data_IF_866641185509
#
_entry.id   IF_866641185509
#
_cell.length_a   1.000
_cell.length_b   1.000
_cell.length_c   1.000
_cell.angle_alpha   90.00
_cell.angle_beta   90.00
_cell.angle_gamma   90.00
#
_symmetry.space_group_name_H-M   'P 1'
#
loop_
_entity.id
_entity.type
_entity.pdbx_description
1 polymer ?
#
# COMPACT_ATOMS: atom_id res chain seq x y z
N UNK A 1 -40.75 -39.94 16.74
CA UNK A 1 -40.26 -39.99 15.14
C UNK A 1 -40.03 -38.58 14.72
N UNK A 2 -38.49 -38.44 14.32
CA UNK A 2 -38.04 -36.77 14.54
C UNK A 2 -38.11 -36.62 13.16
N UNK A 3 -38.23 -35.28 13.43
CA UNK A 3 -38.25 -34.00 12.07
C UNK A 3 -37.32 -33.44 12.37
N UNK A 4 -36.06 -33.85 11.26
CA UNK A 4 -35.01 -33.34 11.38
C UNK A 4 -34.98 -31.83 10.68
N UNK A 5 -34.85 -30.51 11.20
CA UNK A 5 -35.02 -29.42 10.81
C UNK A 5 -33.27 -29.22 9.96
N UNK A 6 -33.34 -29.62 8.87
CA UNK A 6 -31.92 -29.40 7.83
C UNK A 6 -31.86 -27.66 7.81
N UNK A 7 -31.19 -27.36 8.46
CA UNK A 7 -30.49 -25.62 8.60
C UNK A 7 -29.77 -25.84 7.56
N UNK A 8 -30.14 -25.20 6.96
CA UNK A 8 -29.64 -24.59 5.50
C UNK A 8 -28.47 -24.21 6.05
N UNK A 9 -27.01 -24.62 5.06
CA UNK A 9 -26.21 -23.57 5.22
C UNK A 9 -25.82 -22.60 4.10
N UNK A 10 -26.64 -21.57 4.45
CA UNK A 10 -26.08 -20.07 3.83
C UNK A 10 -24.94 -19.80 3.69
N UNK A 11 -24.32 -20.10 2.65
CA UNK A 11 -23.17 -18.99 1.91
C UNK A 11 -21.92 -18.21 3.31
N UNK A 12 -21.36 -19.03 3.49
CA UNK A 12 -20.56 -17.87 4.04
C UNK A 12 -19.13 -17.84 3.41
N UNK A 13 -18.74 -16.24 3.57
CA UNK A 13 -18.11 -15.24 2.86
C UNK A 13 -16.81 -16.13 2.64
N UNK A 14 -16.16 -16.17 1.63
CA UNK A 14 -14.65 -17.34 1.61
C UNK A 14 -13.53 -16.79 2.90
N UNK A 15 -12.53 -17.51 3.08
CA UNK A 15 -12.26 -17.16 4.10
C UNK A 15 -10.97 -16.31 3.34
N UNK A 16 -10.19 -15.05 4.09
CA UNK A 16 -9.22 -14.44 3.74
C UNK A 16 -8.46 -15.11 3.28
N UNK A 17 -6.80 -14.98 2.18
CA UNK A 17 -6.20 -15.51 1.17
C UNK A 17 -4.68 -15.00 1.88
N UNK A 18 -3.65 -15.12 1.51
CA UNK A 18 -2.64 -15.07 1.76
C UNK A 18 -2.64 -13.70 0.38
N UNK A 19 -3.34 -13.67 -0.80
CA UNK A 19 -3.57 -12.31 -1.57
C UNK A 19 -4.21 -11.19 -1.25
N UNK A 20 -5.38 -11.27 -0.21
CA UNK A 20 -5.60 -10.28 0.23
C UNK A 20 -5.04 -9.47 1.25
N UNK A 21 -4.16 -10.29 1.96
CA UNK A 21 -2.99 -9.41 2.81
C UNK A 21 -1.68 -9.02 1.30
N UNK A 22 -1.51 -9.69 0.54
CA UNK A 22 -0.56 -8.95 -0.45
C UNK A 22 -1.33 -7.41 -1.19
N UNK A 23 -2.66 -7.66 -1.19
CA UNK A 23 -3.04 -6.64 -1.49
C UNK A 23 -3.20 -4.87 -0.69
N UNK A 24 -3.42 -5.65 0.95
CA UNK A 24 -2.97 -4.50 2.15
C UNK A 24 -2.22 -4.05 1.95
N UNK A 25 -0.65 -4.94 1.97
CA UNK A 25 0.24 -4.60 1.64
C UNK A 25 1.27 -3.71 0.18
N UNK A 26 0.47 -3.93 -0.65
CA UNK A 26 0.95 -3.01 -2.29
C UNK A 26 -0.38 -1.46 -1.95
N UNK A 27 -1.30 -1.29 -1.17
CA UNK A 27 -1.50 -0.61 -1.02
C UNK A 27 -1.00 0.59 0.60
N UNK A 28 -0.67 -0.19 1.24
CA UNK A 28 0.64 0.72 2.04
C UNK A 28 1.86 1.00 1.87
N UNK A 29 2.44 0.49 0.99
CA UNK A 29 3.88 0.53 0.20
C UNK A 29 3.39 1.67 -0.80
N UNK A 30 2.56 1.86 -1.55
CA UNK A 30 2.31 2.56 -2.50
C UNK A 30 2.11 3.96 -2.20
N UNK A 31 1.40 4.40 -0.53
CA UNK A 31 1.23 5.43 0.28
C UNK A 31 2.72 5.64 0.78
N UNK A 32 3.22 4.58 1.21
CA UNK A 32 4.55 5.15 1.66
C UNK A 32 5.09 5.66 0.84
N UNK A 33 5.44 5.53 -0.39
CA UNK A 33 6.48 6.31 -1.51
C UNK A 33 5.14 7.04 -2.18
N UNK A 34 4.56 7.64 -1.98
CA UNK A 34 3.65 9.15 -2.29
C UNK A 34 4.26 9.98 -1.15
N UNK A 35 4.06 9.51 0.29
CA UNK A 35 4.94 10.24 1.30
C UNK A 35 6.42 10.57 0.69
N UNK A 36 7.46 9.82 0.68
CA UNK A 36 8.58 10.18 0.29
C UNK A 36 8.54 11.24 -0.63
N UNK A 37 7.65 10.78 -2.11
CA UNK A 37 7.88 11.38 -3.09
C UNK A 37 7.21 12.86 -2.87
N UNK A 38 6.23 13.26 -2.34
CA UNK A 38 5.82 14.49 -1.57
C UNK A 38 7.46 15.30 -0.62
N UNK A 39 7.96 14.44 0.21
CA UNK A 39 8.54 15.24 1.36
C UNK A 39 9.70 15.67 -0.12
N UNK A 40 10.62 14.99 -0.69
CA UNK A 40 11.26 15.06 -1.66
C UNK A 40 11.39 15.99 -2.74
N UNK A 41 10.28 16.40 -2.82
CA UNK A 41 9.37 17.10 -4.00
C UNK A 41 9.87 18.71 -3.01
N UNK A 42 9.34 18.62 -1.69
CA UNK A 42 9.71 19.77 -0.86
C UNK A 42 11.23 20.31 -1.08
N UNK A 43 11.51 19.35 -0.52
CA UNK A 43 13.23 19.34 -0.22
C UNK A 43 13.34 20.00 -1.26
N UNK A 44 13.15 19.28 -2.43
CA UNK A 44 14.30 20.23 -3.77
C UNK A 44 13.83 21.51 -4.27
N UNK A 45 12.55 21.56 -4.02
CA UNK A 45 12.12 23.14 -4.25
C UNK A 45 12.68 24.22 -3.22
N UNK A 46 13.06 23.67 -2.08
CA UNK A 46 13.84 24.65 -1.17
C UNK A 46 15.07 24.61 -1.42
N UNK A 47 15.58 23.63 -2.24
CA UNK A 47 17.25 23.31 -2.04
C UNK A 47 17.96 24.62 -3.24
N UNK A 48 19.54 24.81 -2.84
CA UNK A 48 19.73 25.37 -3.56
C UNK A 48 20.47 25.33 -5.02
N UNK A 49 19.63 24.51 -5.55
CA UNK A 49 20.14 23.80 -7.15
C UNK A 49 19.62 24.35 -7.95
N UNK A 50 20.52 24.45 -9.05
CA UNK A 50 21.05 24.82 -10.28
C UNK A 50 19.35 24.70 -11.30
N UNK A 51 18.69 23.89 -10.99
CA UNK A 51 17.46 23.32 -12.38
C UNK A 51 16.38 22.17 -11.16
N UNK A 52 16.19 23.25 -9.93
CA UNK A 52 15.18 22.33 -9.18
C UNK A 52 13.66 21.54 -9.45
N UNK A 53 13.25 22.49 -10.96
CA UNK A 53 11.75 22.26 -11.57
C UNK A 53 11.95 21.11 -12.38
N UNK A 54 13.34 21.26 -12.96
CA UNK A 54 13.67 19.77 -13.87
C UNK A 54 13.40 18.45 -13.05
N UNK A 55 14.23 18.80 -11.82
CA UNK A 55 14.00 17.76 -11.15
C UNK A 55 12.84 17.40 -10.24
N UNK A 56 11.84 18.59 -9.93
CA UNK A 56 10.47 18.15 -9.38
C UNK A 56 9.09 17.36 -10.86
N UNK A 57 9.57 18.02 -11.74
CA UNK A 57 9.11 17.40 -12.75
C UNK A 57 9.24 15.90 -13.12
N UNK A 58 10.26 15.59 -12.88
CA UNK A 58 10.78 14.22 -12.97
C UNK A 58 9.99 13.30 -11.89
N UNK A 59 10.15 13.69 -10.62
CA UNK A 59 9.38 13.16 -9.39
C UNK A 59 7.81 12.93 -9.84
N UNK A 60 7.45 14.53 -10.18
CA UNK A 60 6.17 14.64 -9.97
C UNK A 60 5.11 13.52 -11.20
N UNK A 61 5.74 13.27 -11.86
CA UNK A 61 5.69 12.25 -13.22
C UNK A 61 5.27 11.12 -12.42
N UNK A 62 6.51 10.30 -11.89
CA UNK A 62 6.50 9.18 -10.68
C UNK A 62 5.30 9.40 -10.07
N UNK A 63 4.99 10.55 -9.19
CA UNK A 63 4.21 10.32 -8.29
C UNK A 63 2.64 10.47 -8.56
N UNK A 64 2.55 10.96 -9.87
CA UNK A 64 1.22 10.84 -10.61
C UNK A 64 1.01 8.93 -11.01
N UNK A 65 1.75 8.86 -11.92
CA UNK A 65 1.86 7.23 -11.57
C UNK A 65 1.50 6.34 -10.92
N UNK A 66 2.38 6.54 -9.70
CA UNK A 66 1.76 5.77 -8.19
C UNK A 66 0.30 5.83 -7.64
N UNK A 67 -0.08 7.34 -7.99
CA UNK A 67 -1.13 7.60 -7.44
C UNK A 67 -1.99 6.84 -8.47
N UNK A 68 -2.26 6.65 -9.61
CA UNK A 68 -3.04 5.92 -10.09
C UNK A 68 -3.02 4.33 -9.73
N UNK A 69 -1.60 3.73 -9.96
CA UNK A 69 -1.96 2.87 -9.10
C UNK A 69 -2.36 1.88 -7.79
N UNK A 70 -2.66 3.11 -6.68
CA UNK A 70 -3.28 3.20 -5.60
C UNK A 70 -4.26 3.39 -5.73
N UNK A 71 -5.02 4.27 -6.80
CA UNK A 71 -6.78 4.45 -6.56
C UNK A 71 -6.92 2.66 -7.45
N UNK A 72 -6.21 1.99 -8.26
CA UNK A 72 -6.43 0.49 -8.96
C UNK A 72 -6.55 -0.05 -7.42
N UNK A 73 -5.31 -0.34 -6.97
CA UNK A 73 -5.47 -1.25 -5.99
C UNK A 73 -6.32 -0.92 -4.92
N UNK A 74 -6.83 0.19 -4.30
CA UNK A 74 -7.79 0.35 -3.55
C UNK A 74 -9.33 0.07 -4.25
N UNK A 75 -9.66 0.07 -5.64
CA UNK A 75 -10.80 -0.11 -6.17
C UNK A 75 -10.74 -1.52 -6.30
N UNK A 76 -9.37 -2.58 -6.15
CA UNK A 76 -9.44 -3.51 -6.44
C UNK A 76 -9.73 -4.27 -4.62
N UNK A 77 -9.30 -3.53 -3.58
CA UNK A 77 -9.77 -4.16 -2.60
C UNK A 77 -11.21 -3.91 -2.14
N UNK A 78 -11.57 -3.00 -2.79
CA UNK A 78 -12.99 -2.41 -2.63
C UNK A 78 -14.03 -4.04 -3.26
N UNK A 79 -13.79 -4.19 -4.42
CA UNK A 79 -14.30 -5.56 -4.91
C UNK A 79 -13.97 -7.01 -4.60
N UNK A 80 -12.92 -6.67 -3.78
CA UNK A 80 -12.74 -8.41 -3.27
C UNK A 80 -13.57 -7.73 -1.62
N UNK A 81 -14.19 -6.68 -1.15
CA UNK A 81 -14.68 -6.81 -0.13
C UNK A 81 -13.15 -6.47 1.62
N UNK A 82 -12.07 -6.49 0.79
CA UNK A 82 -10.97 -5.38 2.13
C UNK A 82 -11.32 -3.88 2.20
N UNK A 83 -10.95 -3.30 3.21
CA UNK A 83 -11.33 -2.51 4.19
C UNK A 83 -10.39 -2.06 5.07
N UNK A 84 -9.46 -1.27 4.72
CA UNK A 84 -8.37 -0.74 5.76
C UNK A 84 -9.37 0.61 6.69
N UNK A 85 -9.23 0.12 8.08
CA UNK A 85 -10.09 0.98 9.03
C UNK A 85 -9.05 1.42 10.00
N UNK A 86 -7.96 1.21 10.14
CA UNK A 86 -7.26 1.77 10.82
C UNK A 86 -5.60 1.75 10.21
N UNK A 87 -4.99 2.60 10.35
CA UNK A 87 -3.01 2.48 10.39
C UNK A 87 -2.35 3.61 11.39
N UNK A 88 -1.61 2.87 11.65
CA UNK A 88 -0.50 3.77 12.73
C UNK A 88 0.72 3.17 11.95
N UNK A 89 1.44 4.14 12.07
CA UNK A 89 2.99 4.33 12.09
C UNK A 89 3.68 4.87 13.01
N UNK A 90 4.47 4.49 13.00
CA UNK A 90 5.77 4.65 14.14
C UNK A 90 7.37 4.05 13.77
N UNK A 91 8.39 4.46 14.61
CA UNK A 91 9.66 4.51 14.74
C UNK A 91 9.73 2.75 14.16
N UNK A 92 8.57 1.75 14.64
CA UNK A 92 8.69 -0.02 14.66
C UNK A 92 8.25 0.05 13.34
N UNK A 93 7.35 0.45 13.12
CA UNK A 93 6.83 0.05 11.48
C UNK A 93 5.57 0.65 10.92
N UNK A 94 4.68 -0.16 10.27
CA UNK A 94 3.78 0.32 9.80
C UNK A 94 2.51 -0.80 10.19
N UNK A 95 1.52 -0.66 11.06
CA UNK A 95 0.41 -1.84 11.45
C UNK A 95 -0.77 -0.93 10.93
N UNK A 96 -1.52 -1.89 10.18
CA UNK A 96 -2.95 -2.13 9.73
C UNK A 96 -3.58 -2.64 10.40
N UNK A 97 -4.86 -2.47 10.72
CA UNK A 97 -6.04 -3.33 10.71
C UNK A 97 -7.22 -3.21 9.52
N UNK A 98 -7.71 -4.10 9.27
CA UNK A 98 -8.50 -4.50 8.16
C UNK A 98 -9.53 -5.54 8.19
N UNK A 99 -10.48 -5.46 7.84
CA UNK A 99 -11.37 -6.51 7.24
C UNK A 99 -11.35 -6.68 6.06
N UNK A 100 -11.71 -8.16 5.99
CA UNK A 100 -11.54 -8.91 4.69
C UNK A 100 -12.75 -9.57 4.66
N UNK A 101 -13.97 -9.15 3.45
CA UNK A 101 -15.47 -10.40 3.86
C UNK A 101 -16.04 -10.51 5.36
N UNK A 102 -15.42 -9.56 6.27
CA UNK A 102 -16.18 -10.12 7.59
C UNK A 102 -15.21 -10.01 8.71
N UNK A 103 -13.88 -10.53 8.07
CA UNK A 103 -13.24 -11.05 8.63
C UNK A 103 -11.96 -10.22 9.52
N UNK A 104 -11.69 -9.99 10.65
CA UNK A 104 -10.76 -9.07 11.28
C UNK A 104 -9.36 -9.21 10.98
N UNK A 105 -8.21 -8.47 10.72
CA UNK A 105 -6.87 -9.07 10.46
C UNK A 105 -5.91 -7.71 10.59
N UNK A 106 -5.00 -8.16 11.34
CA UNK A 106 -3.92 -7.60 11.33
C UNK A 106 -2.72 -7.46 10.41
N UNK A 107 -2.16 -6.69 9.85
CA UNK A 107 -1.03 -6.41 9.01
C UNK A 107 0.02 -5.49 9.82
N UNK A 108 1.41 -6.01 9.74
CA UNK A 108 2.03 -5.44 10.16
C UNK A 108 3.46 -5.05 9.47
N UNK A 109 4.15 -4.17 9.18
CA UNK A 109 5.55 -4.03 8.26
C UNK A 109 6.51 -3.65 9.06
N UNK A 110 7.76 -4.23 9.44
CA UNK A 110 8.88 -3.35 10.37
C UNK A 110 9.36 -1.92 9.19
N UNK A 111 10.09 -0.82 9.80
CA UNK A 111 10.18 0.05 9.45
C UNK A 111 11.84 0.20 8.47
N UNK A 112 12.52 -1.12 8.73
CA UNK A 112 13.63 -1.03 7.79
C UNK A 112 12.99 -1.41 6.94
N UNK A 113 12.67 -2.66 6.77
CA UNK A 113 11.72 -3.40 5.06
C UNK A 113 11.16 -2.54 4.44
N UNK A 114 9.94 -1.76 5.18
CA UNK A 114 9.31 -0.61 4.53
C UNK A 114 10.22 0.30 3.51
N UNK A 115 11.50 1.03 4.11
CA UNK A 115 12.24 1.30 3.69
C UNK A 115 12.77 0.80 2.16
N UNK A 116 13.24 -0.65 2.70
CA UNK A 116 13.63 -1.11 1.73
C UNK A 116 12.85 -1.33 0.28
N UNK A 117 11.50 -1.60 0.63
CA UNK A 117 10.51 -1.38 -0.29
C UNK A 117 10.34 -0.71 -0.76
N UNK A 118 10.35 0.79 -0.46
CA UNK A 118 10.30 2.14 -1.04
C UNK A 118 10.95 1.83 -2.01
N UNK A 119 12.59 2.32 -1.42
CA UNK A 119 13.46 2.43 -1.88
C UNK A 119 13.61 1.73 -3.13
N UNK A 120 13.00 0.12 -3.28
CA UNK A 120 13.13 -0.91 -4.22
C UNK A 120 12.16 -0.14 -5.57
N UNK A 121 10.80 0.43 -5.19
CA UNK A 121 9.99 0.84 -5.65
C UNK A 121 10.01 1.95 -6.51
N UNK A 122 10.64 2.71 -5.97
CA UNK A 122 11.14 3.99 -6.81
C UNK A 122 12.02 3.88 -7.40
N UNK A 123 13.02 3.09 -7.24
CA UNK A 123 14.35 2.29 -8.23
C UNK A 123 13.44 2.45 -9.73
N UNK A 124 12.46 1.33 -9.32
CA UNK A 124 11.73 0.77 -10.55
C UNK A 124 10.80 1.82 -11.34
N UNK A 125 10.08 2.84 -10.46
CA UNK A 125 9.26 3.63 -11.38
C UNK A 125 10.70 4.75 -11.99
N UNK A 126 11.52 4.87 -12.05
CA UNK A 126 13.07 6.16 -11.80
C UNK A 126 13.72 5.20 -12.89
N UNK A 127 13.26 3.48 -13.05
CA UNK A 127 14.55 2.87 -14.13
C UNK A 127 15.83 2.64 -13.53
N UNK A 128 15.94 2.69 -12.27
CA UNK A 128 17.27 2.88 -11.35
C UNK A 128 16.92 1.23 -10.77
N UNK A 129 18.42 0.43 -10.98
CA UNK A 129 18.63 -0.15 -10.43
C UNK A 129 18.95 -0.14 -8.69
N UNK A 130 17.92 -0.23 -7.80
CA UNK A 130 18.08 -0.11 -5.90
C UNK A 130 19.03 -1.07 -5.75
N UNK A 131 19.88 -1.65 -6.05
CA UNK A 131 20.53 -3.41 -5.57
C UNK A 131 22.24 -2.83 -5.86
N UNK A 132 22.64 -1.63 -6.45
CA UNK A 132 23.61 -1.62 -6.99
C UNK A 132 24.37 -0.43 -5.46
N UNK A 133 23.94 -0.23 -4.43
CA UNK A 133 24.83 0.25 -3.00
C UNK A 133 24.45 -0.86 -1.98
#
# INVERSE_FOLDING_TARGET
>A
MPSQKTLNHKNKAPLPSEEDAGLVKICVLLTLVLDVLERDIRIIHTSPLKMPDLYVRSLTGVQQRVAVQLAETKARMKTLGVKIYSEIRNHEGVEVLYICRGYQRRFFMLSSFARSEVRRKLGHYLGIDPTQD
#
